data_IF_642278448935
#
_entry.id   IF_642278448935
#
_cell.length_a   1.000
_cell.length_b   1.000
_cell.length_c   1.000
_cell.angle_alpha   90.00
_cell.angle_beta   90.00
_cell.angle_gamma   90.00
#
_symmetry.space_group_name_H-M   'P 1'
#
loop_
_entity.id
_entity.type
_entity.pdbx_description
1 polymer ?
#
# COMPACT_ATOMS: atom_id res chain seq x y z
N UNK A 1 -3.28 6.95 -29.59
CA UNK A 1 -4.14 5.92 -29.22
C UNK A 1 -4.31 5.85 -27.89
N UNK A 2 -5.01 6.12 -27.23
CA UNK A 2 -5.05 5.88 -25.65
C UNK A 2 -4.41 3.86 -25.14
N UNK A 3 -3.65 4.12 -24.41
CA UNK A 3 -2.95 2.57 -24.33
C UNK A 3 -4.37 1.46 -23.45
N UNK A 4 -4.97 0.42 -24.37
CA UNK A 4 -5.76 -0.82 -24.24
C UNK A 4 -4.91 -1.42 -22.73
N UNK A 5 -4.20 -1.19 -22.39
CA UNK A 5 -3.89 -2.22 -21.32
C UNK A 5 -4.29 -2.67 -20.26
N UNK A 6 -4.99 -3.60 -19.63
CA UNK A 6 -5.42 -3.98 -18.60
C UNK A 6 -4.46 -4.38 -17.35
N UNK A 7 -4.03 -3.86 -16.10
CA UNK A 7 -3.01 -4.50 -15.70
C UNK A 7 -3.82 -5.76 -15.14
N UNK A 8 -2.78 -7.06 -14.68
CA UNK A 8 -3.05 -8.63 -14.56
C UNK A 8 -3.68 -8.89 -13.07
N UNK A 9 -3.58 -7.50 -12.11
CA UNK A 9 -4.42 -7.40 -11.02
C UNK A 9 -4.61 -6.52 -10.50
N UNK A 10 -6.19 -6.15 -11.18
CA UNK A 10 -6.68 -4.57 -10.92
C UNK A 10 -7.06 -4.20 -9.24
N UNK A 11 -7.16 -5.32 -8.65
CA UNK A 11 -7.31 -5.01 -7.21
C UNK A 11 -6.43 -5.13 -6.19
N UNK A 12 -5.33 -4.88 -6.86
CA UNK A 12 -4.50 -4.51 -6.20
C UNK A 12 -4.31 -2.94 -5.56
N UNK A 13 -4.49 -2.59 -4.45
CA UNK A 13 -4.74 -1.10 -4.08
C UNK A 13 -3.53 -1.13 -2.88
N UNK A 14 -2.91 -0.12 -3.04
CA UNK A 14 -1.61 0.34 -1.95
C UNK A 14 -2.58 0.36 -0.34
N UNK A 15 -2.30 0.33 0.13
CA UNK A 15 -2.40 0.22 1.74
C UNK A 15 -2.41 1.66 2.24
N UNK A 16 -3.48 2.24 2.56
CA UNK A 16 -3.86 3.88 2.82
C UNK A 16 -3.00 3.86 4.34
N UNK A 17 -2.95 5.09 4.68
CA UNK A 17 -3.10 5.66 6.07
C UNK A 17 -4.46 5.45 7.20
N UNK A 18 -5.57 5.67 6.55
CA UNK A 18 -6.64 5.38 7.14
C UNK A 18 -6.60 3.90 7.81
N UNK A 19 -6.63 2.92 6.85
CA UNK A 19 -6.48 1.39 6.93
C UNK A 19 -5.49 1.29 8.31
N UNK A 20 -4.45 1.77 7.93
CA UNK A 20 -3.36 1.36 8.85
C UNK A 20 -3.34 1.71 10.44
N UNK A 21 -4.20 3.49 10.57
CA UNK A 21 -4.46 3.82 11.85
C UNK A 21 -5.44 3.30 12.36
N UNK A 22 -6.30 2.80 11.42
CA UNK A 22 -7.61 1.96 11.89
C UNK A 22 -7.39 0.54 12.37
N UNK A 23 -6.54 -0.08 11.87
CA UNK A 23 -6.19 -1.46 12.00
C UNK A 23 -5.09 -1.24 13.59
N UNK A 24 -4.02 -0.02 13.80
CA UNK A 24 -3.57 0.21 15.22
C UNK A 24 -4.69 -0.02 16.10
N UNK A 25 -5.81 1.26 15.96
CA UNK A 25 -6.77 1.17 17.08
C UNK A 25 -7.53 -0.01 17.84
N UNK A 26 -7.80 -0.96 16.56
CA UNK A 26 -8.46 -2.17 16.58
C UNK A 26 -7.60 -2.79 17.27
N UNK A 27 -6.28 -3.22 17.24
CA UNK A 27 -4.83 -3.68 17.64
C UNK A 27 -4.89 -3.21 19.35
N UNK A 28 -4.96 -1.92 19.54
CA UNK A 28 -4.96 -1.00 20.63
C UNK A 28 -5.97 -1.60 21.73
N UNK A 29 -7.27 -1.67 20.73
CA UNK A 29 -8.66 -2.61 22.20
C UNK A 29 -8.41 -3.71 22.23
N UNK A 30 -7.34 -4.39 21.66
CA UNK A 30 -7.14 -6.17 22.07
C UNK A 30 -7.69 -6.57 20.87
N UNK A 31 -7.76 -6.39 19.72
CA UNK A 31 -7.92 -7.22 18.92
C UNK A 31 -6.35 -8.10 18.33
N UNK A 32 -6.66 -9.06 17.78
CA UNK A 32 -5.61 -9.59 17.33
C UNK A 32 -5.41 -9.06 15.82
N UNK A 33 -3.66 -9.29 15.00
CA UNK A 33 -3.48 -8.78 14.03
C UNK A 33 -4.60 -9.57 12.96
N UNK A 34 -4.80 -10.34 13.14
CA UNK A 34 -5.85 -11.30 11.74
C UNK A 34 -6.87 -10.59 11.79
N UNK A 35 -7.90 -10.52 13.05
CA UNK A 35 -9.20 -9.71 13.06
C UNK A 35 -8.79 -8.69 12.94
N UNK A 36 -7.78 -7.52 13.21
CA UNK A 36 -7.39 -5.90 12.73
C UNK A 36 -7.57 -5.96 11.23
N UNK A 37 -6.91 -7.24 10.39
CA UNK A 37 -6.66 -6.66 8.92
C UNK A 37 -7.85 -7.37 8.11
N UNK A 38 -8.44 -8.43 8.66
CA UNK A 38 -9.63 -8.54 8.14
C UNK A 38 -11.07 -7.34 8.28
N UNK A 39 -10.93 -6.91 9.22
CA UNK A 39 -11.94 -5.64 9.46
C UNK A 39 -11.62 -4.66 8.96
N UNK A 40 -10.47 -3.83 8.22
CA UNK A 40 -9.37 -2.87 7.45
C UNK A 40 -9.60 -3.60 6.18
N UNK A 41 -9.67 -4.83 5.60
CA UNK A 41 -9.95 -5.19 4.11
C UNK A 41 -8.46 -5.57 3.62
N UNK A 42 -7.51 -5.86 4.77
CA UNK A 42 -5.96 -6.03 4.42
C UNK A 42 -5.58 -7.82 4.75
N UNK A 43 -5.24 -8.14 4.35
CA UNK A 43 -4.20 -9.61 4.09
C UNK A 43 -3.45 -9.19 5.26
N UNK A 44 -3.07 -10.09 6.17
CA UNK A 44 -2.38 -10.44 7.58
C UNK A 44 -1.16 -10.09 7.41
N UNK A 45 -0.40 -10.66 6.18
CA UNK A 45 1.01 -10.45 5.83
C UNK A 45 1.44 -8.71 5.66
N UNK A 46 0.35 -8.63 4.88
CA UNK A 46 0.51 -7.12 4.48
C UNK A 46 0.50 -6.34 5.76
N UNK A 47 -0.42 -6.32 6.58
CA UNK A 47 -0.81 -5.74 7.84
C UNK A 47 -0.01 -5.63 8.70
N UNK A 48 0.97 -7.00 8.77
CA UNK A 48 2.64 -7.44 9.60
C UNK A 48 3.51 -6.44 9.83
N UNK A 49 3.71 -6.59 8.08
CA UNK A 49 4.80 -5.80 7.42
C UNK A 49 4.41 -4.05 7.16
N UNK A 50 3.16 -3.55 7.51
CA UNK A 50 2.99 -2.35 7.54
C UNK A 50 3.27 -2.02 8.74
N UNK A 51 2.91 -2.83 9.83
CA UNK A 51 3.48 -1.92 11.79
C UNK A 51 4.71 -1.98 11.59
N UNK A 52 5.43 -3.48 10.98
CA UNK A 52 7.06 -3.15 11.26
C UNK A 52 7.66 -1.72 10.47
N UNK A 53 7.31 -1.74 9.67
CA UNK A 53 8.00 0.04 9.06
C UNK A 53 7.22 1.01 9.44
N UNK A 54 5.92 0.86 10.36
CA UNK A 54 5.39 2.57 11.28
C UNK A 54 5.07 2.96 9.81
N UNK A 55 4.77 3.29 8.73
CA UNK A 55 4.00 3.81 7.76
C UNK A 55 3.51 2.75 6.69
N UNK A 56 2.26 3.55 6.43
CA UNK A 56 1.45 3.08 4.78
C UNK A 56 2.38 2.99 3.66
N UNK A 57 1.99 2.07 2.59
CA UNK A 57 3.02 2.60 1.15
C UNK A 57 2.13 3.86 0.99
N UNK A 58 3.44 4.70 -0.09
CA UNK A 58 2.73 5.67 -0.72
C UNK A 58 2.59 5.26 -2.27
N UNK A 59 3.08 4.25 -2.97
CA UNK A 59 3.04 3.87 -4.31
C UNK A 59 2.70 2.13 -4.36
N UNK A 60 1.98 1.92 -5.70
CA UNK A 60 2.55 0.52 -6.27
C UNK A 60 4.24 0.37 -6.97
N UNK A 61 4.55 1.62 -7.33
CA UNK A 61 5.74 1.82 -8.21
C UNK A 61 7.00 1.17 -7.23
N UNK A 62 8.13 1.44 -8.03
CA UNK A 62 9.09 1.45 -7.69
C UNK A 62 9.36 2.30 -5.88
N UNK A 63 10.06 1.74 -4.96
CA UNK A 63 10.44 2.66 -4.12
C UNK A 63 11.42 3.47 -4.54
N UNK A 64 12.51 3.50 -5.34
CA UNK A 64 13.46 3.96 -5.84
C UNK A 64 13.49 4.26 -7.11
N UNK A 65 12.70 5.11 -8.00
CA UNK A 65 12.59 5.50 -9.62
C UNK A 65 14.17 5.46 -10.16
N UNK A 66 14.01 4.75 -11.04
CA UNK A 66 15.02 4.47 -12.10
C UNK A 66 15.55 5.78 -12.66
N UNK A 67 14.50 6.98 -12.85
CA UNK A 67 15.20 7.95 -13.55
C UNK A 67 14.82 9.09 -12.18
N UNK A 68 15.68 10.42 -12.80
CA UNK A 68 15.65 11.69 -12.22
C UNK A 68 14.48 12.25 -12.83
N UNK A 69 13.66 13.36 -11.88
CA UNK A 69 12.91 14.18 -12.73
C UNK A 69 13.29 14.68 -14.11
N UNK A 70 14.39 15.28 -14.03
CA UNK A 70 15.19 15.44 -14.89
C UNK A 70 15.14 14.77 -16.21
N UNK A 71 15.93 13.52 -15.85
CA UNK A 71 16.10 12.52 -17.31
C UNK A 71 14.76 12.23 -17.35
N UNK A 72 13.16 12.19 -16.78
CA UNK A 72 12.05 11.95 -17.18
C UNK A 72 11.72 12.98 -18.05
N UNK A 73 12.08 14.50 -17.71
CA UNK A 73 11.78 15.66 -19.02
C UNK A 73 12.44 15.82 -19.96
N UNK A 74 14.09 15.06 -20.05
CA UNK A 74 14.36 14.99 -21.60
C UNK A 74 13.80 13.80 -22.37
N UNK A 75 13.01 13.20 -22.02
CA UNK A 75 12.34 11.91 -22.56
C UNK A 75 11.13 12.08 -23.32
N UNK A 76 10.14 13.14 -22.75
CA UNK A 76 8.79 13.88 -23.07
C UNK A 76 8.98 14.94 -24.02
#
# INVERSE_FOLDING_TARGET
MPRNYQRKAPDRCVVTNEQLEAAKELIAKGATKRKAASQVGLKESTLRKRLKLGKAAESMGRYFPTFTKAQEEEIY
#
